data_IF_066481027402
#
_entry.id   IF_066481027402
#
_cell.length_a   1.000
_cell.length_b   1.000
_cell.length_c   1.000
_cell.angle_alpha   90.00
_cell.angle_beta   90.00
_cell.angle_gamma   90.00
#
_symmetry.space_group_name_H-M   'P 1'
#
loop_
_entity.id
_entity.type
_entity.pdbx_description
1 polymer ?
#
# COMPACT_ATOMS: atom_id res chain seq x y z
N UNK A 1 -8.28 -0.36 8.46
CA UNK A 1 -7.10 0.21 9.23
C UNK A 1 -8.14 1.21 9.90
N UNK A 2 -8.96 2.41 9.06
CA UNK A 2 -9.74 3.96 10.03
C UNK A 2 -10.80 3.13 10.83
N UNK A 3 -11.44 2.33 10.66
CA UNK A 3 -12.86 1.45 11.21
C UNK A 3 -12.12 1.14 12.71
N UNK A 4 -11.28 0.54 12.22
CA UNK A 4 -10.31 -0.84 13.64
C UNK A 4 -9.76 0.37 14.74
N UNK A 5 -8.69 1.65 14.12
CA UNK A 5 -8.26 2.40 14.76
C UNK A 5 -9.54 2.94 15.75
N UNK A 6 -10.94 3.31 15.21
CA UNK A 6 -11.80 4.01 15.58
C UNK A 6 -12.55 3.19 16.58
N UNK A 7 -12.33 1.94 16.43
CA UNK A 7 -12.92 0.60 17.33
C UNK A 7 -12.08 0.98 18.67
N UNK A 8 -10.80 0.46 18.52
CA UNK A 8 -9.50 0.56 19.28
C UNK A 8 -9.76 1.64 20.28
N UNK A 9 -10.19 3.21 19.75
CA UNK A 9 -9.97 4.45 20.44
C UNK A 9 -11.65 4.45 21.42
N UNK A 10 -12.85 3.87 20.86
CA UNK A 10 -14.18 3.33 21.37
C UNK A 10 -13.62 2.63 22.37
N UNK A 11 -12.90 1.67 22.66
CA UNK A 11 -12.63 0.35 23.68
C UNK A 11 -11.73 1.26 24.07
N UNK A 12 -10.67 1.59 24.02
CA UNK A 12 -9.78 2.67 25.04
C UNK A 12 -10.85 3.36 26.51
N UNK A 13 -11.50 4.21 25.40
CA UNK A 13 -12.38 5.09 26.01
C UNK A 13 -13.53 4.51 26.65
N UNK A 14 -14.02 3.42 26.69
CA UNK A 14 -14.63 2.60 27.27
C UNK A 14 -13.81 2.11 28.90
N UNK A 15 -12.67 1.80 28.34
CA UNK A 15 -11.97 1.46 29.75
C UNK A 15 -11.74 2.58 30.71
N UNK A 16 -11.80 3.82 30.19
CA UNK A 16 -11.55 5.28 30.86
C UNK A 16 -12.98 5.73 30.92
N UNK A 17 -14.16 5.34 30.74
CA UNK A 17 -15.74 5.64 31.34
C UNK A 17 -15.81 6.40 32.87
N UNK A 18 -14.60 5.73 33.77
CA UNK A 18 -15.06 6.21 35.28
C UNK A 18 -14.35 7.61 35.29
N UNK A 19 -13.57 7.93 34.69
CA UNK A 19 -12.83 9.20 34.58
C UNK A 19 -13.81 10.52 33.66
N UNK A 20 -14.18 9.99 32.73
CA UNK A 20 -14.22 10.65 31.68
C UNK A 20 -15.78 10.76 31.81
N UNK A 21 -16.90 10.26 32.72
CA UNK A 21 -18.08 11.08 32.95
C UNK A 21 -18.09 12.52 33.40
N UNK A 22 -17.26 12.28 34.20
CA UNK A 22 -17.24 13.89 34.94
C UNK A 22 -16.60 14.60 34.02
N UNK A 23 -16.13 14.68 32.78
CA UNK A 23 -15.56 15.45 32.05
C UNK A 23 -17.05 16.23 30.97
N UNK A 24 -17.27 17.62 31.45
CA UNK A 24 -18.03 19.10 30.73
C UNK A 24 -18.02 18.25 29.12
N UNK A 25 -19.75 17.70 28.74
CA UNK A 25 -19.67 18.10 26.97
C UNK A 25 -19.18 16.62 26.51
N UNK A 26 -18.75 15.54 28.02
CA UNK A 26 -18.34 14.14 27.15
C UNK A 26 -19.43 13.62 26.64
N UNK A 27 -20.90 13.62 26.28
CA UNK A 27 -21.48 13.05 25.63
C UNK A 27 -21.84 13.94 24.41
N UNK A 28 -21.60 15.08 24.70
CA UNK A 28 -22.06 15.97 23.01
C UNK A 28 -20.57 15.74 22.32
N UNK A 29 -19.67 15.46 23.07
CA UNK A 29 -18.26 15.30 21.84
C UNK A 29 -18.86 13.86 21.97
N UNK A 30 -19.22 13.06 22.20
CA UNK A 30 -19.28 11.58 21.86
C UNK A 30 -20.05 10.70 21.24
N UNK A 31 -21.03 11.64 21.01
CA UNK A 31 -22.01 11.56 20.30
C UNK A 31 -21.90 12.14 19.31
N UNK A 32 -21.36 13.51 18.72
CA UNK A 32 -20.81 13.88 17.98
C UNK A 32 -19.48 13.06 16.73
N UNK A 33 -18.62 12.52 17.73
CA UNK A 33 -17.55 11.51 16.89
C UNK A 33 -17.71 10.60 16.40
N UNK A 34 -18.84 9.97 17.07
CA UNK A 34 -19.54 8.63 17.00
C UNK A 34 -20.73 8.79 15.69
N UNK A 35 -21.09 10.04 15.62
CA UNK A 35 -22.23 10.66 14.13
C UNK A 35 -21.03 10.76 13.13
N UNK A 36 -20.31 11.45 13.07
CA UNK A 36 -18.97 11.49 11.98
C UNK A 36 -18.75 10.19 11.50
N UNK A 37 -18.49 9.43 12.43
CA UNK A 37 -17.85 8.13 12.24
C UNK A 37 -19.01 6.98 11.52
N UNK A 38 -19.99 7.13 12.44
CA UNK A 38 -21.23 6.70 11.04
C UNK A 38 -21.60 6.57 10.10
N UNK A 39 -21.72 8.01 9.66
CA UNK A 39 -21.84 8.58 8.69
C UNK A 39 -20.65 8.90 7.53
N UNK A 40 -19.51 8.44 7.99
CA UNK A 40 -18.60 8.43 7.35
C UNK A 40 -18.06 6.97 7.03
N UNK A 41 -18.39 6.01 7.73
CA UNK A 41 -18.23 4.41 7.23
C UNK A 41 -19.63 3.69 7.12
N UNK A 42 -20.70 3.80 7.48
CA UNK A 42 -21.87 3.03 7.34
C UNK A 42 -21.95 2.59 5.49
N UNK A 43 -22.23 4.34 5.21
CA UNK A 43 -22.97 3.76 3.78
C UNK A 43 -21.80 3.43 3.04
N UNK A 44 -20.26 3.36 2.62
CA UNK A 44 -19.46 2.01 2.54
C UNK A 44 -19.22 0.94 3.06
N UNK A 45 -19.72 0.28 4.09
CA UNK A 45 -19.78 -0.86 4.70
C UNK A 45 -20.96 -1.43 4.39
N UNK A 46 -22.14 -0.98 3.80
CA UNK A 46 -23.38 -0.91 2.98
C UNK A 46 -23.30 -1.46 1.74
N UNK A 47 -22.78 -0.58 1.04
CA UNK A 47 -22.03 -0.42 -0.23
C UNK A 47 -21.47 -1.40 -0.64
N UNK A 48 -20.43 -1.93 -0.38
CA UNK A 48 -19.77 -2.59 -0.49
C UNK A 48 -19.68 -4.15 -0.34
N UNK A 49 -21.09 -3.93 0.38
CA UNK A 49 -21.25 -5.82 0.69
C UNK A 49 -20.69 -6.16 2.43
N UNK A 50 -19.82 -5.28 2.90
CA UNK A 50 -18.67 -6.30 4.20
C UNK A 50 -19.14 -6.32 5.01
N UNK A 51 -20.52 -6.28 5.49
CA UNK A 51 -21.37 -6.14 6.80
C UNK A 51 -21.72 -7.97 6.12
N UNK A 52 -22.09 -8.58 4.93
CA UNK A 52 -22.46 -9.94 4.71
C UNK A 52 -21.17 -10.91 4.30
N UNK A 53 -20.21 -10.25 4.27
CA UNK A 53 -18.43 -11.11 3.89
C UNK A 53 -17.80 -11.43 5.24
N UNK A 54 -17.73 -10.59 5.67
CA UNK A 54 -17.15 -9.87 6.87
C UNK A 54 -16.75 -11.29 7.59
N UNK A 55 -17.12 -12.50 7.85
CA UNK A 55 -17.13 -13.66 8.34
C UNK A 55 -16.31 -14.50 7.50
N UNK A 56 -16.65 -14.21 5.76
CA UNK A 56 -15.69 -15.21 4.79
C UNK A 56 -14.20 -14.56 4.59
N UNK A 57 -14.05 -13.34 4.98
CA UNK A 57 -12.92 -12.74 5.16
C UNK A 57 -11.82 -13.13 6.15
N UNK A 58 -10.45 -14.18 5.69
CA UNK A 58 -9.74 -14.78 6.74
C UNK A 58 -8.56 -13.71 7.54
N UNK A 59 -9.04 -14.11 8.93
CA UNK A 59 -8.12 -12.73 9.46
C UNK A 59 -6.84 -13.01 9.62
N UNK A 60 -6.12 -12.43 10.66
CA UNK A 60 -4.63 -12.38 9.63
C UNK A 60 -3.62 -13.30 11.05
N UNK A 61 -4.25 -13.14 12.54
CA UNK A 61 -4.18 -14.08 13.28
C UNK A 61 -4.07 -16.12 12.61
N UNK A 62 -5.00 -16.04 11.86
CA UNK A 62 -5.17 -17.08 11.28
C UNK A 62 -3.82 -17.56 10.57
N UNK A 63 -3.28 -16.68 10.01
CA UNK A 63 -1.70 -17.13 9.42
C UNK A 63 -0.55 -16.62 10.13
N UNK A 64 -0.47 -15.96 11.26
CA UNK A 64 0.41 -15.72 12.20
C UNK A 64 1.25 -16.51 12.62
N UNK A 65 2.68 -16.67 12.87
CA UNK A 65 3.56 -17.71 13.72
C UNK A 65 3.85 -16.76 14.86
N UNK A 66 3.16 -17.05 15.94
CA UNK A 66 3.27 -16.53 17.33
C UNK A 66 4.82 -17.20 17.48
N UNK A 67 4.96 -16.83 18.61
CA UNK A 67 5.28 -15.36 18.52
C UNK A 67 5.54 -14.20 18.08
N UNK A 68 6.58 -15.06 17.05
CA UNK A 68 7.55 -14.24 16.29
C UNK A 68 6.67 -12.65 15.59
N UNK A 69 5.02 -13.22 15.02
CA UNK A 69 4.87 -11.84 14.19
C UNK A 69 4.10 -10.98 15.14
N UNK A 70 4.20 -11.53 16.71
CA UNK A 70 3.31 -10.75 17.61
C UNK A 70 4.64 -9.42 17.97
N UNK A 71 5.97 -9.77 17.87
CA UNK A 71 7.01 -8.41 18.36
C UNK A 71 7.53 -8.04 17.00
N UNK A 72 7.84 -8.92 15.70
CA UNK A 72 8.11 -8.57 14.55
C UNK A 72 8.02 -7.39 14.08
N UNK A 73 6.94 -6.33 14.22
CA UNK A 73 6.39 -5.11 13.80
C UNK A 73 7.31 -4.27 15.09
N UNK A 74 7.18 -4.56 16.05
CA UNK A 74 8.15 -4.00 17.33
C UNK A 74 9.57 -3.97 16.81
N UNK A 75 10.34 -5.31 16.45
CA UNK A 75 11.45 -5.45 16.47
C UNK A 75 11.93 -4.55 15.28
N UNK A 76 10.84 -4.16 13.94
CA UNK A 76 11.36 -3.54 12.88
C UNK A 76 11.28 -1.98 13.13
N UNK A 77 10.21 -1.93 13.79
CA UNK A 77 10.39 -0.60 13.96
C UNK A 77 11.02 -0.07 15.56
N UNK A 78 12.09 -0.96 15.93
CA UNK A 78 12.83 -0.93 17.30
C UNK A 78 13.55 0.77 17.16
N UNK A 79 13.57 1.37 16.26
CA UNK A 79 14.15 2.78 16.42
C UNK A 79 13.15 4.18 16.81
N UNK A 80 12.24 3.84 15.77
CA UNK A 80 10.84 4.19 16.20
C UNK A 80 10.41 3.90 17.50
N UNK A 81 10.47 2.45 18.03
CA UNK A 81 9.92 2.71 19.41
C UNK A 81 11.17 2.79 20.93
N UNK A 82 11.89 2.75 20.10
CA UNK A 82 13.18 3.27 21.09
C UNK A 82 13.08 4.94 20.95
N UNK A 83 12.50 5.66 19.96
CA UNK A 83 12.75 7.26 20.15
C UNK A 83 11.79 7.28 20.90
N UNK A 84 10.26 6.85 20.63
CA UNK A 84 9.24 7.09 21.42
C UNK A 84 9.35 7.18 23.17
N UNK A 85 10.33 5.69 23.59
CA UNK A 85 10.11 5.36 24.72
C UNK A 85 11.16 6.24 25.40
N UNK A 86 12.34 6.28 24.85
CA UNK A 86 13.14 7.76 25.32
C UNK A 86 12.82 9.04 25.73
N UNK A 87 11.57 9.66 24.48
CA UNK A 87 11.28 10.41 24.64
C UNK A 87 9.68 10.60 25.71
N UNK A 88 9.23 9.42 26.02
CA UNK A 88 8.44 9.57 27.32
C UNK A 88 9.03 9.18 28.41
N UNK A 89 10.35 8.77 28.70
CA UNK A 89 11.67 8.78 29.62
C UNK A 89 12.04 10.22 29.98
N UNK A 90 12.24 10.91 28.79
CA UNK A 90 12.47 12.02 28.97
C UNK A 90 11.73 12.98 29.58
N UNK A 91 10.24 13.26 29.46
CA UNK A 91 9.17 13.89 29.80
C UNK A 91 9.04 13.41 31.09
N UNK A 92 8.85 12.09 31.67
CA UNK A 92 8.67 11.73 33.00
C UNK A 92 10.14 12.09 33.94
N UNK A 93 11.45 11.96 33.40
CA UNK A 93 12.14 12.50 34.42
C UNK A 93 12.30 14.09 34.25
N UNK A 94 12.43 14.60 33.15
CA UNK A 94 11.93 15.99 33.55
C UNK A 94 10.82 16.29 34.30
N UNK A 95 9.75 15.67 34.66
CA UNK A 95 8.57 15.99 34.85
C UNK A 95 8.92 15.72 36.49
N UNK A 96 9.35 14.54 36.64
CA UNK A 96 10.03 14.64 38.58
C UNK A 96 10.89 15.33 38.56
N UNK A 97 12.05 16.02 37.98
CA UNK A 97 13.01 16.79 38.85
C UNK A 97 12.56 18.17 38.42
N UNK A 98 11.75 18.58 37.98
CA UNK A 98 10.75 19.64 38.11
C UNK A 98 9.95 19.83 39.12
N UNK A 99 8.78 18.90 39.27
CA UNK A 99 8.42 18.70 40.34
C UNK A 99 8.52 18.62 41.77
N UNK A 100 10.08 18.35 41.64
CA UNK A 100 10.60 18.53 42.98
C UNK A 100 10.76 19.75 43.20
N UNK A 101 11.51 20.28 42.63
CA UNK A 101 12.03 21.54 42.50
C UNK A 101 10.85 22.71 42.52
N UNK A 102 9.66 22.31 42.01
CA UNK A 102 8.61 23.57 41.49
C UNK A 102 7.18 22.61 41.67
N UNK A 103 6.86 22.89 43.15
CA UNK A 103 5.62 21.65 43.00
C UNK A 103 4.46 22.35 42.61
N UNK A 104 4.34 23.85 42.69
CA UNK A 104 3.08 24.47 41.70
C UNK A 104 2.74 23.82 39.98
N UNK A 105 4.14 22.76 39.34
CA UNK A 105 4.20 22.12 38.47
C UNK A 105 3.13 20.45 38.70
N UNK A 106 3.26 19.87 40.23
CA UNK A 106 2.51 18.99 40.27
C UNK A 106 1.49 18.81 39.75
N UNK A 107 0.38 19.51 39.87
CA UNK A 107 -0.90 19.01 39.01
C UNK A 107 -0.97 19.11 37.55
N UNK A 108 -0.12 19.63 36.79
CA UNK A 108 0.43 19.89 35.65
C UNK A 108 1.09 18.47 34.74
N UNK A 109 2.03 17.89 35.70
CA UNK A 109 2.90 16.51 35.75
C UNK A 109 1.71 15.36 36.01
N UNK A 110 1.17 15.22 37.33
CA UNK A 110 0.04 14.75 37.21
C UNK A 110 -1.15 13.92 36.12
N UNK A 111 -1.72 15.14 35.52
CA UNK A 111 -2.65 15.21 34.55
C UNK A 111 -2.05 14.84 33.09
N UNK A 112 -0.69 15.32 32.68
CA UNK A 112 0.24 14.90 31.76
C UNK A 112 0.66 13.52 31.56
N UNK A 113 0.71 13.10 32.65
CA UNK A 113 1.09 11.71 32.87
C UNK A 113 0.23 10.73 32.94
N UNK A 114 -1.42 10.92 33.39
CA UNK A 114 -2.28 10.52 32.92
C UNK A 114 -2.76 10.33 32.07
N UNK A 115 -2.44 11.43 30.84
CA UNK A 115 -2.83 11.45 29.46
C UNK A 115 -1.62 10.63 28.91
N UNK A 116 -0.92 10.35 28.80
CA UNK A 116 0.19 10.08 28.44
C UNK A 116 -0.18 8.36 28.99
N UNK A 117 -0.21 7.90 29.49
CA UNK A 117 -0.64 6.70 30.15
C UNK A 117 -2.36 6.26 29.42
N UNK A 118 -3.38 6.66 29.56
CA UNK A 118 -4.00 6.43 28.28
C UNK A 118 -3.30 6.62 26.95
N UNK A 119 -3.12 7.21 26.62
CA UNK A 119 -2.32 7.23 25.06
C UNK A 119 -1.01 5.99 24.90
N UNK A 120 -0.79 5.55 25.67
CA UNK A 120 -0.04 4.05 25.64
C UNK A 120 -1.11 3.52 25.83
N UNK A 121 -1.96 3.28 26.82
CA UNK A 121 -3.34 2.22 26.67
C UNK A 121 -4.05 2.13 25.55
N UNK A 122 -4.09 3.50 24.90
CA UNK A 122 -4.73 3.19 23.33
C UNK A 122 -3.81 2.56 22.43
N UNK A 123 -2.22 3.11 21.94
CA UNK A 123 -1.23 2.08 21.41
C UNK A 123 -1.67 0.14 21.63
N UNK A 124 -1.71 -0.03 23.09
CA UNK A 124 -1.73 -1.31 23.38
C UNK A 124 -2.79 -1.65 22.80
N UNK A 125 -4.12 -1.09 22.76
CA UNK A 125 -5.49 -1.57 22.19
C UNK A 125 -5.54 -1.82 20.70
N UNK A 126 -4.50 -0.47 20.47
CA UNK A 126 -4.73 -0.68 18.94
C UNK A 126 -3.90 -1.47 18.11
N UNK A 127 -2.74 -2.14 18.73
CA UNK A 127 -2.38 -3.19 18.33
C UNK A 127 -2.59 -4.23 18.71
N UNK A 128 -3.44 -4.44 19.59
CA UNK A 128 -3.98 -5.57 20.21
C UNK A 128 -5.01 -6.46 18.86
N UNK A 129 -5.96 -5.02 18.98
CA UNK A 129 -6.78 -4.95 17.96
C UNK A 129 -6.57 -5.18 16.46
N UNK A 130 -5.53 -4.86 16.04
CA UNK A 130 -4.78 -4.76 14.84
C UNK A 130 -4.57 -6.22 14.73
N UNK A 131 -3.49 -7.27 15.89
CA UNK A 131 -2.99 -8.36 15.55
C UNK A 131 -4.44 -8.94 15.38
N UNK A 132 -5.41 -8.94 16.29
CA UNK A 132 -6.09 -10.16 16.45
C UNK A 132 -7.85 -9.64 15.51
N UNK A 133 -8.02 -8.77 15.08
CA UNK A 133 -8.85 -8.54 13.99
C UNK A 133 -8.68 -8.30 12.35
N UNK A 134 -7.68 -7.23 12.26
CA UNK A 134 -7.27 -7.06 10.90
C UNK A 134 -7.37 -8.58 10.04
N UNK A 135 -7.72 -8.11 9.05
CA UNK A 135 -7.74 -9.29 7.94
C UNK A 135 -6.61 -9.51 7.17
N UNK A 136 -6.48 -10.46 7.08
CA UNK A 136 -4.62 -10.70 6.54
C UNK A 136 -4.98 -10.04 5.40
N UNK A 137 -5.41 -9.96 4.18
CA UNK A 137 -5.24 -9.11 2.82
C UNK A 137 -4.85 -7.64 3.46
N UNK A 138 -5.66 -7.16 5.04
CA UNK A 138 -4.95 -5.82 5.02
C UNK A 138 -3.48 -6.06 6.06
N UNK A 139 -3.16 -6.96 6.08
CA UNK A 139 -2.07 -6.81 7.43
C UNK A 139 -0.64 -6.59 6.88
N UNK A 140 -0.97 -4.99 7.02
CA UNK A 140 0.26 -4.07 6.47
C UNK A 140 1.18 -3.86 8.07
N UNK A 141 2.26 -3.85 8.00
CA UNK A 141 3.40 -3.05 9.18
C UNK A 141 3.17 -1.73 8.84
N UNK A 142 3.27 -0.96 7.52
CA UNK A 142 2.38 0.32 7.06
C UNK A 142 1.18 0.79 7.63
N UNK A 143 -0.01 0.14 7.87
CA UNK A 143 -0.92 0.09 8.33
C UNK A 143 -1.27 -0.26 9.92
N UNK A 144 -0.45 -0.93 10.72
CA UNK A 144 -0.05 -1.14 11.89
C UNK A 144 0.63 0.59 12.40
N UNK A 145 1.60 1.23 11.67
CA UNK A 145 1.89 2.00 11.84
C UNK A 145 0.89 3.28 11.76
N UNK A 146 -0.10 3.73 10.69
CA UNK A 146 -0.59 4.36 10.68
C UNK A 146 -2.20 4.29 11.78
N UNK A 147 -2.18 2.83 12.30
CA UNK A 147 -3.13 2.65 13.48
C UNK A 147 -2.72 3.20 14.98
N UNK A 148 -1.47 3.24 14.51
CA UNK A 148 -0.73 3.32 16.03
C UNK A 148 -0.25 5.45 15.92
N UNK A 149 -0.23 5.72 14.77
CA UNK A 149 0.61 7.03 14.64
C UNK A 149 -0.85 8.73 15.37
N UNK A 150 -1.84 8.20 15.63
CA UNK A 150 -2.97 8.78 16.02
C UNK A 150 -2.67 9.28 17.71
N UNK A 151 -2.93 7.98 18.70
CA UNK A 151 -2.19 8.17 19.46
C UNK A 151 -0.78 8.77 19.89
N UNK A 152 0.32 8.30 19.02
CA UNK A 152 1.66 8.56 19.10
C UNK A 152 1.59 10.26 18.82
N UNK A 153 1.36 10.91 18.01
CA UNK A 153 1.09 12.26 17.37
C UNK A 153 0.39 13.06 18.57
N UNK A 154 -0.50 12.60 19.42
CA UNK A 154 -0.43 12.83 20.74
C UNK A 154 -0.35 13.12 21.86
N UNK A 155 0.44 11.81 22.36
CA UNK A 155 1.46 11.75 23.39
C UNK A 155 2.31 12.71 23.21
N UNK A 156 3.16 13.18 21.68
CA UNK A 156 3.85 13.54 21.52
C UNK A 156 3.67 15.03 21.98
N UNK A 157 2.89 15.50 21.06
CA UNK A 157 1.85 17.03 21.11
C UNK A 157 1.82 17.13 22.66
N UNK A 158 1.60 16.40 23.83
CA UNK A 158 1.15 16.26 24.80
C UNK A 158 2.53 16.38 26.08
N UNK A 159 3.46 15.77 25.45
CA UNK A 159 4.83 15.87 26.03
C UNK A 159 5.52 17.01 25.56
N UNK A 160 5.61 17.45 24.46
CA UNK A 160 6.34 18.73 23.92
C UNK A 160 5.10 19.97 24.94
N UNK A 161 3.91 19.93 24.71
CA UNK A 161 3.41 20.61 25.48
C UNK A 161 3.73 21.00 26.98
N UNK A 162 4.09 19.63 27.31
CA UNK A 162 4.05 19.72 29.11
C UNK A 162 5.86 20.70 29.27
N UNK A 163 6.68 19.97 28.34
CA UNK A 163 7.84 20.66 28.41
C UNK A 163 7.46 21.98 27.82
N UNK A 164 7.49 22.87 27.03
CA UNK A 164 6.93 24.02 27.21
C UNK A 164 6.56 24.35 28.15
N UNK A 165 5.18 24.02 28.83
CA UNK A 165 4.60 24.81 29.78
C UNK A 165 5.74 25.10 31.42
N UNK A 166 6.71 23.75 31.37
CA UNK A 166 8.02 23.50 32.69
C UNK A 166 9.00 24.66 32.25
N UNK A 167 8.78 24.60 30.98
CA UNK A 167 11.05 25.36 31.10
C UNK A 167 10.31 26.73 30.56
N UNK A 168 9.47 27.22 29.65
CA UNK A 168 9.13 28.15 29.09
C UNK A 168 7.62 28.77 29.03
N UNK A 169 6.77 28.77 30.32
CA UNK A 169 5.49 29.04 30.75
C UNK A 169 4.79 30.12 29.60
N UNK A 170 5.57 31.23 29.43
CA UNK A 170 5.17 32.36 28.46
C UNK A 170 5.17 32.25 27.35
N UNK A 171 6.11 31.22 26.69
CA UNK A 171 6.31 30.75 25.10
C UNK A 171 6.09 29.52 24.84
N UNK A 172 5.25 28.68 26.00
CA UNK A 172 5.08 27.29 25.57
C UNK A 172 3.92 26.53 24.73
N UNK A 173 3.59 27.51 24.42
CA UNK A 173 3.29 27.19 22.66
C UNK A 173 4.19 27.12 21.41
N UNK A 174 4.93 28.38 21.34
CA UNK A 174 6.06 28.41 20.21
C UNK A 174 7.37 27.32 20.53
N UNK A 175 7.76 27.09 21.46
CA UNK A 175 8.50 25.83 22.70
C UNK A 175 7.91 24.75 21.90
N UNK A 176 6.59 24.40 22.00
CA UNK A 176 5.95 23.11 22.17
C UNK A 176 5.65 22.81 19.99
N UNK A 177 6.01 24.20 19.39
CA UNK A 177 5.77 23.69 18.17
C UNK A 177 6.69 23.83 17.66
N UNK A 178 8.46 24.22 18.26
CA UNK A 178 9.47 23.83 17.59
C UNK A 178 10.38 22.73 18.00
N UNK A 179 9.54 22.34 19.17
CA UNK A 179 10.24 20.60 19.48
C UNK A 179 9.36 19.88 18.32
N UNK A 180 7.97 19.98 17.66
CA UNK A 180 7.49 19.14 17.15
C UNK A 180 7.86 19.29 16.19
N UNK A 181 8.64 20.77 14.84
CA UNK A 181 8.69 21.03 13.66
C UNK A 181 10.69 20.13 13.89
N UNK A 182 11.26 20.31 14.97
CA UNK A 182 12.73 19.32 15.24
C UNK A 182 12.60 18.16 14.91
N UNK A 183 11.31 17.21 16.02
CA UNK A 183 11.53 16.24 15.69
C UNK A 183 11.20 16.14 14.47
N UNK A 184 10.01 16.31 13.54
CA UNK A 184 9.73 16.01 12.12
C UNK A 184 10.74 15.83 11.05
N UNK A 185 11.55 17.15 11.31
CA UNK A 185 12.43 17.51 10.71
C UNK A 185 14.32 16.64 10.95
N UNK A 186 13.88 16.07 12.42
CA UNK A 186 15.19 15.01 13.24
C UNK A 186 14.64 13.72 12.19
N UNK A 187 13.44 13.14 12.07
CA UNK A 187 12.89 12.14 11.66
C UNK A 187 12.92 11.90 9.96
N UNK A 188 13.48 13.18 9.62
CA UNK A 188 13.27 12.59 7.95
C UNK A 188 11.65 12.65 8.04
N UNK A 189 10.41 12.88 8.53
CA UNK A 189 9.43 12.73 7.81
C UNK A 189 8.84 13.83 7.10
N UNK A 190 9.67 15.14 7.03
CA UNK A 190 9.41 16.68 6.30
C UNK A 190 10.01 16.12 4.98
N UNK A 191 10.93 15.23 4.54
CA UNK A 191 11.36 15.11 3.38
C UNK A 191 10.56 14.00 2.70
N UNK A 192 9.94 13.47 3.28
CA UNK A 192 8.94 12.38 2.87
C UNK A 192 7.60 13.13 2.15
N UNK A 193 6.97 14.27 3.05
CA UNK A 193 5.65 14.97 1.89
C UNK A 193 6.22 15.84 0.50
N UNK A 194 7.76 16.16 0.50
CA UNK A 194 8.27 16.48 -0.94
C UNK A 194 8.25 15.34 -1.93
N UNK A 195 8.80 14.90 -1.62
CA UNK A 195 8.61 12.75 -2.41
C UNK A 195 7.75 12.69 -3.27
N UNK A 196 6.68 12.34 -1.91
CA UNK A 196 5.60 11.26 -2.56
C UNK A 196 4.93 11.49 -3.62
N UNK A 197 4.58 13.06 -3.63
CA UNK A 197 3.32 13.45 -4.42
C UNK A 197 3.51 13.46 -6.10
N UNK A 198 4.52 13.26 -6.61
CA UNK A 198 5.20 13.16 -8.13
C UNK A 198 5.01 11.90 -8.35
N UNK A 199 6.07 11.22 -8.25
CA UNK A 199 6.30 9.64 -8.74
C UNK A 199 5.22 8.91 -9.05
N UNK A 200 4.47 8.55 -8.69
CA UNK A 200 2.89 7.52 -8.60
C UNK A 200 1.73 8.15 -9.93
N UNK A 201 1.89 9.26 -10.27
CA UNK A 201 0.62 9.89 -11.40
C UNK A 201 1.32 10.02 -12.59
N UNK A 202 2.84 10.69 -12.72
CA UNK A 202 3.35 11.08 -13.92
C UNK A 202 3.31 10.08 -14.99
N UNK A 203 2.66 10.92 -15.45
CA UNK A 203 2.39 10.01 -17.34
C UNK A 203 1.26 9.65 -17.21
N UNK A 204 0.53 9.47 -16.14
CA UNK A 204 -1.12 9.05 -16.44
C UNK A 204 -1.37 9.91 -16.94
N UNK A 205 -1.50 11.16 -17.41
CA UNK A 205 -2.21 11.69 -18.20
C UNK A 205 -2.29 11.69 -20.06
N UNK A 206 -0.94 11.57 -20.23
CA UNK A 206 -0.87 10.86 -21.78
C UNK A 206 -1.48 9.63 -21.95
N UNK A 207 -1.52 8.48 -20.95
CA UNK A 207 -2.36 7.31 -21.13
C UNK A 207 -3.86 7.74 -20.82
N UNK A 208 -4.13 8.33 -20.64
CA UNK A 208 -5.78 9.26 -20.35
C UNK A 208 -5.97 9.53 -21.80
N UNK A 209 -5.15 10.01 -22.20
CA UNK A 209 -5.37 11.07 -23.58
C UNK A 209 -5.50 10.02 -24.59
N UNK A 210 -4.28 9.31 -24.63
CA UNK A 210 -4.41 7.87 -25.37
C UNK A 210 -5.74 7.00 -25.84
N UNK A 211 -5.92 6.15 -24.22
CA UNK A 211 -7.16 5.97 -23.90
C UNK A 211 -9.04 6.39 -24.79
N UNK A 212 -8.28 8.33 -24.98
CA UNK A 212 -9.39 8.93 -25.17
C UNK A 212 -9.47 8.80 -26.72
N UNK A 213 -8.76 9.08 -27.38
CA UNK A 213 -8.26 8.63 -28.70
C UNK A 213 -8.42 7.62 -29.32
N UNK A 214 -8.35 6.74 -28.56
CA UNK A 214 -8.47 5.23 -29.43
C UNK A 214 -10.20 4.72 -29.32
N UNK A 215 -10.25 4.35 -30.64
CA UNK A 215 -11.49 3.39 -30.76
C UNK A 215 -11.60 1.85 -30.01
N UNK A 216 -12.82 2.17 -29.05
CA UNK A 216 -13.27 1.02 -28.41
C UNK A 216 -14.54 0.14 -29.10
N UNK A 217 -14.65 -0.82 -29.11
CA UNK A 217 -15.85 -0.99 -29.45
C UNK A 217 -17.04 -1.52 -28.24
N UNK A 218 -17.87 -1.13 -28.54
CA UNK A 218 -19.25 -1.27 -27.29
C UNK A 218 -19.03 -2.12 -26.13
N UNK A 219 -18.54 -3.54 -26.79
CA UNK A 219 -18.29 -4.69 -25.99
C UNK A 219 -17.37 -4.64 -24.96
N UNK A 220 -16.33 -3.61 -25.51
CA UNK A 220 -14.67 -3.77 -24.68
C UNK A 220 -14.78 -4.14 -22.73
N UNK A 221 -14.35 -4.99 -22.91
CA UNK A 221 -14.04 -4.78 -21.37
C UNK A 221 -12.85 -4.75 -20.68
N UNK A 222 -12.46 -3.27 -20.02
CA UNK A 222 -11.87 -2.69 -19.32
C UNK A 222 -11.32 -3.02 -17.72
N UNK A 223 -10.15 -3.71 -17.88
CA UNK A 223 -9.36 -4.00 -16.47
C UNK A 223 -8.30 -3.28 -16.61
N UNK A 224 -7.73 -2.82 -14.53
CA UNK A 224 -6.53 -2.44 -14.84
C UNK A 224 -6.18 -3.63 -13.53
N UNK A 225 -4.90 -3.33 -13.33
CA UNK A 225 -3.68 -3.88 -12.05
C UNK A 225 -4.77 -3.43 -11.00
N UNK A 226 -4.52 -4.25 -9.46
CA UNK A 226 -4.94 -4.04 -8.40
C UNK A 226 -4.86 -2.82 -7.76
N UNK A 227 -5.31 -2.21 -7.02
CA UNK A 227 -5.31 -0.42 -7.09
C UNK A 227 -4.99 0.83 -7.94
N UNK A 228 -4.77 0.67 -8.99
CA UNK A 228 -4.85 1.61 -10.17
C UNK A 228 -6.28 1.93 -11.08
N UNK A 229 -7.30 0.70 -10.68
CA UNK A 229 -8.14 0.23 -11.86
C UNK A 229 -9.49 1.66 -10.83
N UNK A 230 -9.25 2.08 -9.56
CA UNK A 230 -9.90 3.48 -9.60
C UNK A 230 -9.89 4.60 -9.83
N UNK A 231 -8.43 4.78 -9.92
CA UNK A 231 -7.90 5.93 -10.76
C UNK A 231 -8.47 6.04 -12.27
N UNK A 232 -7.74 4.77 -12.47
CA UNK A 232 -8.46 4.66 -14.09
C UNK A 232 -9.75 5.32 -14.45
N UNK A 233 -10.53 4.80 -13.99
CA UNK A 233 -11.88 4.23 -13.66
C UNK A 233 -12.63 6.54 -13.44
N UNK A 234 -12.03 6.71 -12.31
CA UNK A 234 -12.07 8.12 -12.17
C UNK A 234 -11.29 8.98 -13.25
N UNK A 235 -10.18 8.70 -13.98
CA UNK A 235 -9.80 10.08 -14.86
C UNK A 235 -9.94 10.12 -16.02
N UNK A 236 -10.53 8.19 -16.84
CA UNK A 236 -11.15 7.93 -18.03
C UNK A 236 -12.24 8.21 -18.32
N UNK A 237 -13.18 8.33 -17.25
CA UNK A 237 -14.78 7.95 -16.93
C UNK A 237 -15.04 5.99 -17.73
N UNK A 238 -14.12 5.79 -17.86
CA UNK A 238 -14.63 4.48 -18.54
C UNK A 238 -14.73 3.42 -17.14
N UNK A 239 -15.31 2.31 -17.30
CA UNK A 239 -15.92 1.62 -15.92
C UNK A 239 -14.37 0.58 -15.80
N UNK A 240 -13.53 0.65 -15.46
CA UNK A 240 -12.08 -0.24 -15.46
C UNK A 240 -12.08 -1.01 -13.92
N UNK A 241 -12.37 -2.19 -14.32
CA UNK A 241 -12.45 -2.92 -13.01
C UNK A 241 -11.21 -3.83 -12.50
N UNK A 242 -10.77 -4.13 -11.44
CA UNK A 242 -9.54 -4.83 -10.91
C UNK A 242 -10.00 -6.02 -11.84
N UNK A 243 -8.71 -7.23 -12.42
CA UNK A 243 -8.37 -7.80 -12.99
C UNK A 243 -8.65 -8.87 -12.15
N UNK A 244 -7.70 -8.66 -10.59
CA UNK A 244 -7.34 -10.03 -9.98
C UNK A 244 -8.82 -10.91 -9.16
N UNK A 245 -9.99 -9.99 -9.06
CA UNK A 245 -11.20 -10.62 -8.59
C UNK A 245 -11.90 -11.42 -9.59
N UNK A 246 -11.49 -11.29 -10.74
CA UNK A 246 -12.38 -11.41 -12.10
C UNK A 246 -12.19 -13.27 -12.19
N UNK A 247 -12.90 -14.20 -12.24
CA UNK A 247 -12.89 -15.56 -12.72
C UNK A 247 -12.14 -15.99 -14.03
N UNK A 248 -11.37 -16.50 -14.12
CA UNK A 248 -10.62 -17.43 -15.34
C UNK A 248 -11.79 -17.84 -16.36
N UNK A 249 -12.67 -18.73 -15.69
CA UNK A 249 -13.61 -19.12 -16.62
C UNK A 249 -14.29 -17.72 -17.64
N UNK A 250 -14.88 -17.20 -16.42
CA UNK A 250 -15.57 -15.85 -17.23
C UNK A 250 -14.31 -15.07 -18.09
N UNK A 251 -13.40 -14.74 -18.24
CA UNK A 251 -12.33 -14.64 -19.08
C UNK A 251 -11.81 -15.23 -20.42
N UNK A 252 -12.38 -16.34 -19.99
CA UNK A 252 -11.98 -17.10 -21.35
C UNK A 252 -13.16 -17.97 -21.52
N UNK A 253 -14.46 -17.10 -21.65
CA UNK A 253 -15.69 -17.74 -22.12
C UNK A 253 -16.20 -16.27 -22.92
N UNK A 254 -15.72 -15.46 -22.41
CA UNK A 254 -15.88 -14.08 -23.21
C UNK A 254 -15.09 -13.85 -24.13
N UNK A 255 -16.31 -13.63 -25.31
CA UNK A 255 -15.64 -13.52 -26.85
C UNK A 255 -15.21 -11.79 -27.49
N UNK A 256 -15.53 -10.81 -26.52
CA UNK A 256 -15.72 -9.75 -26.88
C UNK A 256 -13.96 -9.42 -27.15
N UNK A 257 -13.47 -8.03 -27.17
CA UNK A 257 -12.03 -7.49 -26.47
C UNK A 257 -11.83 -7.29 -25.17
N UNK A 258 -10.62 -7.40 -24.68
CA UNK A 258 -9.95 -6.55 -23.49
C UNK A 258 -9.07 -5.93 -23.41
N UNK A 259 -9.27 -4.68 -23.06
CA UNK A 259 -8.13 -3.91 -23.03
C UNK A 259 -7.36 -4.12 -20.98
N UNK A 260 -6.41 -4.03 -21.04
CA UNK A 260 -5.61 -4.85 -19.52
C UNK A 260 -5.15 -3.37 -19.39
N UNK A 261 -5.17 -2.58 -18.26
CA UNK A 261 -4.05 -1.74 -18.20
C UNK A 261 -3.03 -2.07 -16.56
N UNK A 262 -1.87 -1.93 -16.92
CA UNK A 262 -0.69 -2.51 -16.30
C UNK A 262 -0.13 -0.87 -15.82
N UNK A 263 0.56 -0.39 -14.64
CA UNK A 263 0.95 0.22 -14.49
C UNK A 263 2.07 -0.33 -13.10
N UNK A 264 3.31 -0.64 -13.59
CA UNK A 264 3.90 -1.38 -12.53
C UNK A 264 5.39 -0.94 -12.83
N UNK A 265 6.43 -0.62 -11.82
CA UNK A 265 8.00 -0.52 -11.89
C UNK A 265 8.48 -2.04 -11.50
N UNK A 266 8.67 -2.75 -12.31
CA UNK A 266 9.47 -3.70 -11.87
C UNK A 266 11.08 -3.64 -11.57
N UNK A 267 11.38 -2.77 -12.12
CA UNK A 267 12.65 -2.29 -12.14
C UNK A 267 13.11 -1.31 -11.45
N UNK A 268 14.10 -1.13 -10.22
CA UNK A 268 14.78 0.22 -9.67
C UNK A 268 15.58 1.09 -10.59
N UNK A 269 14.59 2.33 -10.53
CA UNK A 269 15.44 3.58 -11.34
C UNK A 269 16.56 3.91 -11.08
N UNK A 270 17.57 4.41 -12.04
CA UNK A 270 18.52 5.16 -11.04
C UNK A 270 17.63 7.03 -10.41
N UNK A 271 18.55 7.33 -9.91
CA UNK A 271 18.35 8.65 -8.88
C UNK A 271 18.79 9.86 -9.71
N UNK A 272 17.90 10.70 -9.73
CA UNK A 272 18.12 12.06 -10.71
C UNK A 272 19.50 12.33 -10.76
N UNK A 273 20.28 12.55 -9.53
CA UNK A 273 21.93 12.80 -9.63
C UNK A 273 22.60 11.28 -10.70
N UNK A 274 22.37 10.16 -11.26
CA UNK A 274 23.02 8.92 -12.03
C UNK A 274 22.29 9.51 -12.56
N UNK A 275 20.98 10.13 -12.93
CA UNK A 275 21.01 10.28 -14.88
C UNK A 275 21.82 11.16 -15.29
N UNK A 276 21.92 12.46 -14.25
CA UNK A 276 22.11 13.61 -14.58
C UNK A 276 23.53 13.72 -14.59
N UNK A 277 24.26 12.88 -13.76
CA UNK A 277 25.94 12.48 -14.26
C UNK A 277 25.99 12.01 -15.37
N UNK A 278 25.28 10.46 -15.67
CA UNK A 278 25.44 10.27 -17.18
C UNK A 278 24.96 10.68 -18.33
N UNK A 279 24.17 11.51 -18.28
CA UNK A 279 23.94 12.91 -19.29
C UNK A 279 25.24 13.44 -19.54
N UNK A 280 25.62 14.07 -18.43
CA UNK A 280 26.46 15.43 -18.71
C UNK A 280 27.81 14.56 -19.16
N UNK A 281 28.20 13.37 -19.22
CA UNK A 281 29.11 12.16 -19.39
C UNK A 281 28.77 12.39 -20.78
N UNK A 282 27.76 12.07 -21.37
CA UNK A 282 27.20 11.82 -22.76
C UNK A 282 27.28 13.29 -23.69
N UNK A 283 27.70 14.50 -22.71
CA UNK A 283 28.02 15.49 -23.77
C UNK A 283 26.68 16.36 -23.92
N UNK A 284 25.36 15.84 -22.65
CA UNK A 284 23.81 16.87 -22.72
C UNK A 284 24.23 17.44 -21.40
N UNK A 285 23.34 18.99 -21.35
CA UNK A 285 23.01 19.82 -20.30
C UNK A 285 21.42 19.04 -19.69
N UNK A 286 21.30 18.48 -18.92
CA UNK A 286 20.25 18.02 -18.85
C UNK A 286 19.04 19.35 -17.82
N UNK A 287 17.97 19.14 -18.40
CA UNK A 287 16.43 19.85 -17.02
C UNK A 287 16.40 18.98 -16.44
N UNK A 288 15.66 19.14 -15.50
CA UNK A 288 14.94 17.96 -14.65
C UNK A 288 13.67 17.46 -15.75
N UNK A 289 13.16 18.13 -16.63
CA UNK A 289 11.83 17.54 -17.17
C UNK A 289 12.85 16.54 -17.89
N UNK A 290 13.74 16.57 -18.60
CA UNK A 290 14.75 15.53 -19.44
C UNK A 290 15.00 14.69 -18.88
N UNK A 291 15.28 14.07 -17.99
CA UNK A 291 15.58 13.20 -16.76
C UNK A 291 14.02 12.44 -16.31
N UNK A 292 12.98 13.21 -16.17
CA UNK A 292 11.61 12.65 -15.61
C UNK A 292 11.06 11.92 -17.57
N UNK A 293 11.19 12.40 -18.17
CA UNK A 293 11.13 12.40 -19.75
C UNK A 293 12.11 10.70 -19.71
N UNK A 294 13.43 11.07 -20.02
CA UNK A 294 14.23 9.76 -19.97
C UNK A 294 14.03 8.53 -18.72
N UNK A 295 13.65 8.98 -17.75
CA UNK A 295 13.14 7.77 -16.92
C UNK A 295 11.99 7.25 -16.98
N UNK A 296 11.13 8.17 -17.56
CA UNK A 296 9.77 7.35 -17.91
C UNK A 296 10.18 6.36 -19.53
N UNK A 297 10.88 7.01 -20.33
CA UNK A 297 11.46 6.13 -21.53
C UNK A 297 12.19 4.85 -20.80
N UNK A 298 13.06 4.76 -20.00
CA UNK A 298 13.99 4.00 -19.64
C UNK A 298 12.71 2.41 -19.17
N UNK A 299 11.73 2.96 -18.45
CA UNK A 299 11.11 2.38 -17.40
C UNK A 299 9.90 1.50 -18.53
N UNK A 300 9.98 2.07 -19.65
CA UNK A 300 8.40 1.73 -20.49
C UNK A 300 9.48 0.82 -21.31
N UNK A 301 10.86 0.78 -21.26
CA UNK A 301 11.61 0.23 -22.63
C UNK A 301 12.11 -1.49 -21.47
N UNK A 302 12.56 -1.34 -20.38
CA UNK A 302 12.57 -2.07 -19.35
C UNK A 302 11.33 -3.12 -19.35
N UNK A 303 10.04 -2.51 -19.33
CA UNK A 303 8.63 -2.86 -18.98
C UNK A 303 8.34 -3.66 -20.44
N UNK A 304 9.06 -3.16 -21.44
CA UNK A 304 8.73 -3.70 -23.07
C UNK A 304 9.57 -4.52 -22.87
N UNK A 305 10.45 -4.93 -22.70
CA UNK A 305 11.43 -6.11 -22.59
C UNK A 305 11.18 -7.63 -21.35
N UNK A 306 10.34 -6.63 -20.64
CA UNK A 306 9.71 -8.40 -19.89
C UNK A 306 8.34 -8.61 -20.07
N UNK A 307 7.89 -7.96 -21.27
CA UNK A 307 6.86 -8.72 -21.72
C UNK A 307 7.00 -9.19 -23.29
N UNK A 308 8.44 -8.83 -23.82
CA UNK A 308 8.15 -9.16 -25.45
C UNK A 308 8.30 -10.60 -25.85
N UNK A 309 8.61 -11.42 -25.42
CA UNK A 309 8.58 -13.24 -25.07
C UNK A 309 7.24 -13.71 -24.69
N UNK A 310 6.32 -12.74 -24.18
CA UNK A 310 4.69 -13.15 -23.61
C UNK A 310 3.77 -12.80 -24.12
N UNK A 311 3.59 -11.94 -25.45
CA UNK A 311 2.82 -11.07 -26.14
C UNK A 311 2.74 -11.15 -27.31
N UNK A 312 1.87 -11.04 -28.52
CA UNK A 312 2.24 -11.54 -29.72
C UNK A 312 3.10 -9.77 -30.07
N UNK A 313 2.46 -8.83 -29.57
CA UNK A 313 3.92 -8.11 -30.24
C UNK A 313 3.79 -6.51 -28.84
N UNK A 314 5.20 -5.97 -28.86
CA UNK A 314 5.50 -5.21 -27.98
C UNK A 314 5.56 -3.75 -29.16
N UNK A 315 4.79 -2.63 -29.14
CA UNK A 315 4.89 -1.71 -30.15
C UNK A 315 5.39 -0.21 -28.90
N UNK A 316 6.94 0.17 -28.87
CA UNK A 316 7.73 1.27 -27.82
C UNK A 316 7.40 1.87 -28.93
N UNK A 317 6.54 3.34 -28.64
CA UNK A 317 6.64 3.98 -29.19
C UNK A 317 7.62 5.10 -29.09
N UNK A 318 9.40 5.25 -28.43
CA UNK A 318 9.90 5.99 -28.06
C UNK A 318 11.38 5.61 -28.74
N UNK A 319 12.27 6.22 -28.62
CA UNK A 319 13.76 6.02 -29.03
C UNK A 319 14.57 6.24 -27.91
N UNK A 320 15.02 5.24 -26.97
CA UNK A 320 15.97 5.89 -26.32
C UNK A 320 17.04 6.60 -26.61
N UNK A 321 17.53 7.64 -26.10
CA UNK A 321 19.33 8.45 -25.84
C UNK A 321 20.16 6.93 -26.00
N UNK A 322 21.47 7.24 -26.50
CA UNK A 322 22.34 6.06 -26.50
C UNK A 322 22.72 5.69 -24.99
N UNK A 323 23.29 6.73 -24.27
CA UNK A 323 23.32 6.71 -22.47
C UNK A 323 22.14 6.21 -21.95
N UNK A 324 20.57 6.60 -22.38
CA UNK A 324 19.82 5.89 -21.49
C UNK A 324 19.87 3.98 -21.80
N UNK A 325 19.98 3.86 -23.03
CA UNK A 325 19.83 2.62 -24.02
C UNK A 325 21.56 1.83 -22.88
N UNK A 326 22.52 2.18 -22.62
CA UNK A 326 23.26 1.77 -21.77
C UNK A 326 23.26 1.78 -20.40
N UNK A 327 21.84 2.73 -19.88
CA UNK A 327 21.76 2.32 -17.89
C UNK A 327 20.44 0.83 -18.18
N UNK A 328 19.41 1.34 -19.69
CA UNK A 328 18.81 0.44 -19.67
C UNK A 328 19.77 -1.31 -19.74
N UNK A 329 20.61 -1.60 -20.36
CA UNK A 329 21.68 -2.77 -20.63
C UNK A 329 22.06 -3.30 -19.55
N UNK A 330 22.52 -1.80 -18.64
CA UNK A 330 23.18 -2.25 -17.62
C UNK A 330 21.88 -2.82 -16.23
N UNK A 331 20.26 -2.03 -16.10
CA UNK A 331 19.84 -2.26 -15.50
C UNK A 331 19.56 -3.63 -15.82
N UNK A 332 19.05 -4.33 -17.29
CA UNK A 332 18.53 -5.81 -17.55
C UNK A 332 19.41 -7.10 -17.43
N UNK A 333 20.91 -6.33 -17.14
CA UNK A 333 21.86 -7.23 -16.65
C UNK A 333 22.16 -7.27 -15.28
N UNK A 334 21.68 -6.77 -14.06
CA UNK A 334 21.51 -6.23 -12.71
C UNK A 334 20.69 -7.33 -12.48
N UNK A 335 20.08 -8.30 -13.00
CA UNK A 335 18.88 -8.80 -13.06
C UNK A 335 17.96 -7.40 -12.87
N UNK A 336 16.37 -7.82 -12.46
CA UNK A 336 15.66 -7.32 -11.43
C UNK A 336 15.95 -7.15 -10.61
N UNK A 337 17.04 -5.98 -10.35
CA UNK A 337 17.49 -6.32 -8.90
C UNK A 337 16.52 -6.16 -7.76
N UNK A 338 16.64 -7.15 -6.78
CA UNK A 338 15.35 -7.22 -6.27
C UNK A 338 15.14 -6.06 -5.39
N UNK A 339 14.36 -5.65 -5.96
CA UNK A 339 13.61 -4.73 -4.78
C UNK A 339 13.31 -5.30 -3.48
N UNK A 340 14.19 -5.52 -2.97
CA UNK A 340 14.84 -6.43 -1.67
C UNK A 340 13.45 -7.30 -1.24
N UNK A 341 14.06 -8.64 -1.25
CA UNK A 341 12.86 -9.61 -0.06
C UNK A 341 12.72 -8.91 0.76
N UNK A 342 13.18 -7.77 1.93
CA UNK A 342 12.83 -7.39 2.90
C UNK A 342 11.76 -6.17 2.83
N UNK A 343 11.62 -5.52 1.70
CA UNK A 343 10.45 -4.68 1.82
C UNK A 343 9.29 -5.53 1.62
N UNK A 344 9.12 -6.39 0.62
CA UNK A 344 8.11 -7.42 0.18
C UNK A 344 7.47 -7.81 1.91
N UNK A 345 8.95 -8.73 2.42
CA UNK A 345 8.42 -9.56 3.48
C UNK A 345 7.98 -8.57 4.62
N UNK A 346 8.30 -7.29 4.76
CA UNK A 346 8.00 -6.24 6.04
C UNK A 346 6.88 -5.79 5.42
N UNK A 347 6.25 -5.56 4.27
CA UNK A 347 5.01 -5.05 4.06
C UNK A 347 3.83 -5.73 4.40
N UNK A 348 4.09 -6.84 4.19
CA UNK A 348 2.99 -8.12 4.47
C UNK A 348 2.86 -9.67 4.62
N UNK A 349 3.70 -9.71 5.96
CA UNK A 349 4.82 -11.14 6.42
C UNK A 349 3.73 -12.31 6.02
N UNK A 350 2.72 -11.80 6.30
CA UNK A 350 1.34 -12.86 6.82
C UNK A 350 0.74 -13.46 5.32
N UNK A 351 0.60 -12.80 4.26
CA UNK A 351 0.49 -13.02 3.18
C UNK A 351 1.31 -13.34 2.05
N UNK A 352 2.50 -13.14 2.51
CA UNK A 352 3.95 -13.54 1.37
C UNK A 352 4.41 -14.76 2.04
N UNK A 353 4.53 -15.15 2.82
CA UNK A 353 4.78 -16.77 4.07
C UNK A 353 4.73 -17.58 3.32
N UNK A 354 5.90 -18.22 3.11
CA UNK A 354 5.72 -19.57 2.25
C UNK A 354 6.46 -19.62 0.55
N UNK A 355 5.94 -18.10 0.26
CA UNK A 355 6.52 -18.03 -1.55
C UNK A 355 7.81 -17.07 -1.63
N UNK A 356 7.87 -17.99 -2.82
CA UNK A 356 9.38 -17.56 -3.30
C UNK A 356 8.83 -15.97 -4.10
N UNK A 357 8.67 -14.47 -3.23
CA UNK A 357 8.43 -13.29 -4.11
C UNK A 357 9.75 -12.41 -4.54
N UNK A 358 10.04 -12.68 -5.93
CA UNK A 358 10.65 -11.92 -6.24
C UNK A 358 11.00 -10.74 -7.50
N UNK A 359 9.96 -10.81 -7.81
CA UNK A 359 9.16 -8.89 -8.41
C UNK A 359 8.06 -8.59 -8.15
N UNK A 360 8.02 -7.75 -7.96
CA UNK A 360 6.23 -6.77 -7.71
C UNK A 360 4.97 -7.85 -7.74
N UNK A 361 5.41 -8.24 -9.47
CA UNK A 361 4.26 -8.95 -9.84
C UNK A 361 3.83 -10.00 -9.02
N UNK A 362 5.24 -10.65 -8.62
CA UNK A 362 5.09 -11.98 -7.87
C UNK A 362 4.13 -11.61 -6.59
N UNK A 363 4.64 -10.64 -6.14
CA UNK A 363 4.00 -10.23 -5.03
C UNK A 363 2.31 -9.97 -5.14
N UNK A 364 1.92 -9.14 -5.95
CA UNK A 364 0.13 -8.87 -6.32
C UNK A 364 -0.23 -10.53 -6.92
N UNK A 365 0.47 -11.39 -7.48
CA UNK A 365 -0.16 -12.67 -7.88
C UNK A 365 -0.13 -13.73 -6.60
N UNK A 366 0.86 -13.42 -6.05
CA UNK A 366 1.01 -14.30 -4.62
C UNK A 366 -0.40 -13.63 -3.42
N UNK A 367 -0.31 -12.51 -3.38
CA UNK A 367 -1.48 -11.50 -2.49
C UNK A 367 -2.44 -11.96 -2.70
N UNK A 368 -3.14 -11.82 -4.18
CA UNK A 368 -4.76 -12.00 -4.83
C UNK A 368 -4.85 -13.80 -4.59
N UNK A 369 -3.83 -14.92 -4.81
CA UNK A 369 -4.10 -16.08 -4.96
C UNK A 369 -3.97 -16.83 -4.18
N UNK A 370 -3.51 -16.15 -3.03
CA UNK A 370 -2.28 -16.94 -2.06
C UNK A 370 -3.55 -18.34 -1.79
N UNK A 371 -4.49 -18.12 -1.43
CA UNK A 371 -5.49 -19.16 -0.84
C UNK A 371 -5.71 -20.22 -2.07
N UNK A 372 -5.84 -19.59 -3.67
CA UNK A 372 -6.40 -20.30 -4.61
C UNK A 372 -4.97 -20.33 -5.66
N UNK A 373 -4.04 -21.44 -5.55
CA UNK A 373 -2.85 -21.84 -6.04
C UNK A 373 -2.06 -20.37 -6.82
N UNK A 374 -1.47 -19.65 -6.23
CA UNK A 374 -0.88 -18.32 -7.03
C UNK A 374 0.42 -19.16 -7.81
N UNK A 375 1.02 -20.18 -7.40
CA UNK A 375 1.87 -20.47 -8.36
C UNK A 375 1.69 -21.19 -10.21
N UNK A 376 0.60 -21.63 -10.09
CA UNK A 376 -0.54 -21.98 -11.26
C UNK A 376 -1.41 -20.03 -12.19
N UNK A 377 -0.76 -19.10 -11.39
CA UNK A 377 -1.17 -17.80 -11.95
C UNK A 377 0.08 -17.34 -11.74
N UNK A 378 0.91 -17.42 -11.46
CA UNK A 378 2.32 -16.60 -12.09
C UNK A 378 2.29 -16.79 -13.45
N UNK A 379 2.53 -15.34 -13.84
CA UNK A 379 2.94 -15.18 -15.30
C UNK A 379 2.33 -13.92 -15.94
N UNK A 380 0.81 -14.48 -15.20
CA UNK A 380 -0.68 -14.22 -16.12
C UNK A 380 -1.89 -13.75 -15.82
N UNK A 381 -2.18 -14.02 -14.23
CA UNK A 381 -3.27 -14.07 -13.81
C UNK A 381 -4.32 -14.49 -14.20
N UNK A 382 -5.66 -14.04 -14.45
CA UNK A 382 -6.16 -14.87 -14.88
C UNK A 382 -6.96 -14.43 -16.30
N UNK A 383 -5.59 -14.25 -17.00
CA UNK A 383 -5.53 -13.68 -18.56
C UNK A 383 -4.74 -14.78 -19.30
N UNK A 384 -3.99 -15.76 -18.92
CA UNK A 384 -2.87 -16.56 -19.31
C UNK A 384 -3.32 -17.02 -20.71
N UNK A 385 -4.12 -17.36 -20.89
CA UNK A 385 -4.41 -18.10 -22.24
C UNK A 385 -5.07 -17.31 -23.24
N UNK A 386 -4.95 -15.73 -23.13
CA UNK A 386 -5.06 -14.89 -24.12
C UNK A 386 -3.89 -13.66 -24.38
N UNK A 387 -3.14 -13.78 -23.33
CA UNK A 387 -2.09 -12.89 -23.21
C UNK A 387 -1.25 -12.88 -24.67
N UNK A 388 -0.60 -14.45 -24.93
CA UNK A 388 0.02 -14.79 -26.35
C UNK A 388 -0.53 -13.97 -27.36
N UNK A 389 -1.56 -13.62 -27.69
CA UNK A 389 -2.16 -13.07 -28.44
C UNK A 389 -2.58 -11.47 -28.25
N UNK A 390 -2.02 -11.03 -27.66
CA UNK A 390 -2.35 -9.51 -26.83
C UNK A 390 -1.14 -8.74 -27.75
N UNK A 391 -1.58 -7.54 -28.37
CA UNK A 391 -0.67 -6.38 -28.32
C UNK A 391 -0.30 -5.72 -27.29
N UNK A 392 0.59 -5.36 -26.66
CA UNK A 392 1.29 -4.40 -25.77
C UNK A 392 1.76 -3.18 -26.13
N UNK A 393 0.72 -2.21 -25.95
CA UNK A 393 1.23 -0.68 -26.20
C UNK A 393 1.89 0.03 -25.17
N UNK A 394 3.29 0.77 -25.26
CA UNK A 394 3.71 1.37 -23.46
C UNK A 394 3.54 3.01 -24.04
N UNK A 395 1.87 3.38 -23.41
CA UNK A 395 1.82 4.48 -23.76
C UNK A 395 3.25 5.27 -22.40
N UNK A 396 2.94 6.55 -22.81
CA UNK A 396 3.98 7.76 -22.14
C UNK A 396 3.56 7.57 -20.69
N UNK A 397 4.32 7.78 -19.55
CA UNK A 397 4.17 7.54 -18.64
C UNK A 397 4.98 6.42 -17.79
N UNK A 398 5.10 5.03 -18.71
CA UNK A 398 5.45 3.79 -18.29
C UNK A 398 4.30 2.97 -18.27
N UNK A 399 2.76 3.07 -18.45
CA UNK A 399 1.23 2.74 -18.48
C UNK A 399 1.79 1.42 -19.73
N UNK A 400 1.45 0.32 -19.23
CA UNK A 400 1.50 -0.67 -20.42
C UNK A 400 -0.05 -0.72 -20.43
N UNK A 401 -0.52 -1.21 -22.01
CA UNK A 401 -2.03 -1.37 -22.28
C UNK A 401 -1.87 -2.42 -23.05
N UNK A 402 -2.30 -3.80 -22.43
CA UNK A 402 -2.54 -4.89 -23.35
C UNK A 402 -4.03 -4.73 -24.22
N UNK A 403 -3.98 -5.08 -25.51
CA UNK A 403 -4.70 -5.14 -26.41
C UNK A 403 -4.97 -6.14 -26.34
N UNK A 404 -5.88 -7.17 -25.73
CA UNK A 404 -6.81 -8.77 -26.03
C UNK A 404 -7.64 -8.88 -26.84
N UNK A 405 -7.39 -9.09 -28.69
CA UNK A 405 -8.04 -8.76 -29.29
C UNK A 405 -9.63 -9.82 -28.79
N UNK A 406 -10.66 -10.06 -29.53
CA UNK A 406 -11.90 -10.28 -29.51
C UNK A 406 -11.21 -12.17 -29.57
N UNK A 407 -11.99 -13.22 -28.71
CA UNK A 407 -11.59 -14.79 -29.30
C UNK A 407 -12.19 -14.68 -30.41
N UNK A 408 -11.75 -15.40 -31.50
CA UNK A 408 -12.20 -16.15 -31.97
C UNK A 408 -13.10 -17.29 -31.81
N UNK A 409 -13.89 -17.40 -31.65
CA UNK A 409 -14.72 -18.71 -31.21
C UNK A 409 -14.21 -19.66 -31.85
N UNK A 410 -13.39 -20.49 -31.25
CA UNK A 410 -12.76 -21.97 -32.14
C UNK A 410 -14.30 -22.72 -32.79
N UNK A 411 -14.79 -22.63 -33.67
CA UNK A 411 -15.92 -23.15 -34.11
C UNK A 411 -15.58 -24.69 -33.76
N UNK A 412 -16.94 -24.91 -32.89
CA UNK A 412 -16.91 -25.89 -32.08
C UNK A 412 -16.18 -26.96 -32.35
N UNK A 413 -15.30 -27.25 -32.74
CA UNK A 413 -14.25 -28.49 -33.14
C UNK A 413 -15.23 -29.89 -32.22
N UNK A 414 -16.53 -30.36 -32.35
CA UNK A 414 -16.36 -31.49 -31.55
C UNK A 414 -15.83 -32.21 -30.79
N UNK A 415 -15.41 -31.58 -29.49
CA UNK A 415 -14.14 -32.42 -28.23
C UNK A 415 -15.20 -33.37 -28.16
N UNK A 416 -15.98 -34.02 -28.50
CA UNK A 416 -16.05 -35.59 -28.15
C UNK A 416 -14.73 -36.32 -27.69
N UNK A 417 -14.79 -37.56 -26.63
CA UNK A 417 -13.76 -37.79 -26.18
C UNK A 417 -12.32 -37.54 -25.51
N UNK A 418 -12.79 -36.77 -24.26
CA UNK A 418 -11.24 -36.94 -23.57
C UNK A 418 -11.44 -36.36 -22.06
N UNK A 419 -13.09 -36.62 -21.49
CA UNK A 419 -13.29 -36.38 -20.15
C UNK A 419 -13.94 -37.87 -19.64
N UNK A 420 -14.17 -38.68 -19.75
CA UNK A 420 -14.62 -39.87 -19.01
C UNK A 420 -13.62 -40.87 -18.57
N UNK A 421 -12.26 -40.42 -18.39
CA UNK A 421 -10.79 -41.45 -17.68
C UNK A 421 -10.68 -40.83 -15.90
N UNK A 422 -10.86 -39.88 -16.13
CA UNK A 422 -10.55 -39.05 -14.53
C UNK A 422 -11.60 -39.68 -13.97
N UNK A 423 -12.38 -39.93 -13.81
CA UNK A 423 -13.80 -40.10 -12.73
C UNK A 423 -14.04 -42.05 -12.31
N UNK A 424 -13.19 -42.65 -12.58
CA UNK A 424 -12.68 -44.03 -12.70
C UNK A 424 -11.60 -44.36 -11.75
N UNK A 425 -10.64 -43.79 -10.88
CA UNK A 425 -9.44 -43.74 -10.06
C UNK A 425 -10.10 -43.13 -8.45
N UNK A 426 -11.03 -42.58 -8.11
CA UNK A 426 -11.04 -42.03 -6.62
C UNK A 426 -12.45 -43.06 -6.13
N UNK A 427 -12.10 -44.27 -6.08
CA UNK A 427 -13.27 -45.13 -4.80
C UNK A 427 -12.03 -46.08 -4.08
N UNK A 428 -11.59 -45.32 -2.78
CA UNK A 428 -11.53 -46.28 -1.91
C UNK A 428 -10.27 -46.73 -1.50
N UNK A 429 -10.28 -46.99 -0.22
CA UNK A 429 -10.34 -47.03 1.50
C UNK A 429 -9.43 -46.38 2.78
N UNK A 430 -10.04 -45.73 3.39
CA UNK A 430 -9.49 -45.41 4.52
C UNK A 430 -7.84 -46.26 5.09
N UNK A 431 -7.40 -45.70 5.75
CA UNK A 431 -6.87 -45.86 7.27
C UNK A 431 -6.57 -44.37 8.38
#
# INVERSE_FOLDING_TARGET
THTLSSAALTLTACGCIPWIIGHPRVWAKGCLSGAIFLTATLPWVIYSGLATHVDRIPKARELMQLPYDLIGFIVERWETATLFALIALAVVLVGWLLSTRRPELEPLTRRTTLTLAVMAGWMVVAYGTFIWLMPAASFYWRRMTMTLEAPGVIALAVGFGYLGRAITPRWASLTATICMAGYLLGTGRMTHLYRQSYDSLVGIEPAIEELRRSDFTPDTLFFGTPNFHLTWTYYTGLPVQSVAPVRASYLQEYAGPIVLLEHYMDYATPSDEEFERRARDAGFDPLPEDIDAWRSQLQAALHANAWQARVASVELKQVLPAFVQQIFDETRRRAPASHSPKWVENECPVMLRGFCVRTYHDLWVTYFYRFVDPESRLHFANLASRLPNSTMEIVAGGVAMFRIPPQEKLASTTVSSFHEDAASQRRHPAK
#
